data_IF_975606502319
#
_entry.id   IF_975606502319
#
_cell.length_a   1.000
_cell.length_b   1.000
_cell.length_c   1.000
_cell.angle_alpha   90.00
_cell.angle_beta   90.00
_cell.angle_gamma   90.00
#
_symmetry.space_group_name_H-M   'P 1'
#
loop_
_entity.id
_entity.type
_entity.pdbx_description
1 polymer ?
#
# COMPACT_ATOMS: atom_id res chain seq x y z
N UNK A 1 13.47 16.80 -9.68
CA UNK A 1 12.93 16.68 -8.12
C UNK A 1 12.22 16.07 -8.72
N UNK A 2 12.05 14.41 -7.73
CA UNK A 2 10.86 14.20 -8.01
C UNK A 2 10.66 14.26 -6.55
N UNK A 3 8.87 14.65 -6.61
CA UNK A 3 7.61 14.90 -5.65
C UNK A 3 7.18 13.87 -4.85
N UNK A 4 6.94 13.34 -3.74
CA UNK A 4 6.77 12.27 -3.16
C UNK A 4 5.23 12.97 -2.47
N UNK A 5 3.89 12.36 -2.92
CA UNK A 5 2.76 12.59 -1.90
C UNK A 5 2.26 11.58 -1.84
N UNK A 6 1.44 11.21 -0.11
CA UNK A 6 0.87 10.50 0.27
C UNK A 6 -0.60 10.16 -0.56
N UNK A 7 -0.95 9.01 -0.76
CA UNK A 7 -2.19 8.12 -1.49
C UNK A 7 -3.02 7.09 -0.29
N UNK A 8 -4.09 7.52 0.81
CA UNK A 8 -3.92 6.62 1.59
C UNK A 8 -2.94 5.72 2.47
N UNK A 9 -3.41 4.13 1.96
CA UNK A 9 -2.53 3.30 2.39
C UNK A 9 -1.12 3.32 1.56
N UNK A 10 -0.83 4.08 0.45
CA UNK A 10 0.35 4.23 -0.36
C UNK A 10 0.89 5.49 -1.16
N UNK A 11 1.84 5.69 -1.58
CA UNK A 11 3.02 6.76 -2.22
C UNK A 11 2.68 7.17 -3.46
N UNK A 12 2.65 8.02 -3.86
CA UNK A 12 2.93 8.71 -5.48
C UNK A 12 4.27 9.27 -5.65
N UNK A 13 4.92 8.84 -6.15
CA UNK A 13 6.52 9.33 -6.85
C UNK A 13 6.10 10.42 -8.20
N UNK A 14 6.18 11.28 -8.11
CA UNK A 14 5.80 12.26 -9.16
C UNK A 14 7.37 12.55 -10.04
N UNK A 15 7.32 12.23 -11.23
CA UNK A 15 8.61 12.67 -11.82
C UNK A 15 8.08 13.63 -12.52
N UNK A 16 8.91 14.22 -13.93
CA UNK A 16 8.84 15.03 -14.74
C UNK A 16 7.77 14.48 -16.30
N UNK A 17 8.10 13.15 -16.02
CA UNK A 17 7.80 12.78 -17.46
C UNK A 17 6.73 11.27 -16.78
N UNK A 18 6.71 10.69 -15.42
CA UNK A 18 5.75 9.60 -14.73
C UNK A 18 5.43 9.93 -13.97
N UNK A 19 4.27 9.00 -12.95
CA UNK A 19 4.32 8.89 -11.72
C UNK A 19 4.17 7.64 -11.93
N UNK A 20 4.88 7.16 -10.70
CA UNK A 20 4.29 6.08 -9.79
C UNK A 20 4.06 5.56 -8.64
N UNK A 21 3.22 5.13 -8.93
CA UNK A 21 2.03 4.47 -7.76
C UNK A 21 2.09 3.54 -6.84
N UNK A 22 2.78 3.45 -5.56
CA UNK A 22 2.94 2.19 -4.60
C UNK A 22 1.44 1.81 -3.93
N UNK A 23 0.66 1.12 -3.62
CA UNK A 23 0.06 0.70 -3.00
C UNK A 23 0.29 -0.70 -2.71
N UNK A 24 -0.09 -0.66 -0.95
CA UNK A 24 0.03 -2.33 -0.30
C UNK A 24 -1.57 -2.63 -0.84
N UNK A 25 -1.35 -4.21 -0.96
CA UNK A 25 -1.77 -5.18 -1.44
C UNK A 25 -2.98 -5.47 -0.17
N UNK A 26 -4.69 -5.07 -0.46
CA UNK A 26 -4.84 -5.99 0.84
C UNK A 26 -5.60 -7.01 1.11
N UNK A 27 -5.11 -8.09 -0.08
CA UNK A 27 -5.05 -8.87 0.34
C UNK A 27 -4.22 -10.07 0.10
N UNK A 28 -3.40 -9.93 1.05
CA UNK A 28 -2.11 -10.77 0.86
C UNK A 28 -2.20 -11.70 2.38
N UNK A 29 -2.92 -12.99 1.77
CA UNK A 29 -3.56 -14.07 2.51
C UNK A 29 -2.48 -15.18 3.15
N UNK A 30 -1.40 -15.22 1.88
CA UNK A 30 -0.18 -16.15 1.77
C UNK A 30 0.44 -15.83 1.74
N UNK A 31 2.20 -16.53 2.01
CA UNK A 31 3.33 -16.12 2.45
C UNK A 31 4.09 -15.66 0.63
N UNK A 32 3.43 -16.16 -0.36
CA UNK A 32 3.79 -16.20 -1.46
C UNK A 32 3.02 -15.08 -2.09
N UNK A 33 1.75 -14.75 -1.62
CA UNK A 33 1.02 -13.49 -2.28
C UNK A 33 1.53 -12.12 -2.20
N UNK A 34 1.39 -11.18 -3.35
CA UNK A 34 2.03 -10.05 -3.59
C UNK A 34 1.38 -8.82 -2.57
N UNK A 35 2.51 -8.27 -2.07
CA UNK A 35 2.26 -7.56 -1.26
C UNK A 35 2.33 -5.72 -1.68
N UNK A 36 3.05 -5.72 -3.05
CA UNK A 36 3.04 -4.42 -4.00
C UNK A 36 2.37 -4.04 -4.58
N UNK A 37 1.16 -3.34 -4.91
CA UNK A 37 0.71 -3.04 -6.21
C UNK A 37 1.65 -1.68 -6.56
N UNK A 38 1.58 -1.90 -7.90
CA UNK A 38 2.40 -1.08 -8.57
C UNK A 38 1.54 -0.26 -9.84
N UNK A 39 1.27 1.06 -9.93
CA UNK A 39 0.88 1.61 -10.94
C UNK A 39 1.80 2.83 -11.62
N UNK A 40 2.20 2.57 -12.87
CA UNK A 40 2.47 3.87 -13.82
C UNK A 40 1.58 4.44 -14.79
N UNK A 41 1.99 5.56 -14.36
CA UNK A 41 1.38 7.51 -15.29
C UNK A 41 1.93 7.70 -16.13
N UNK A 42 2.32 8.11 -17.01
CA UNK A 42 2.85 8.74 -17.85
C UNK A 42 2.03 10.24 -18.29
N UNK A 43 2.62 11.04 -18.03
CA UNK A 43 2.33 12.62 -17.91
C UNK A 43 1.94 13.10 -19.21
N UNK A 44 1.27 14.26 -19.31
CA UNK A 44 1.06 14.99 -20.68
C UNK A 44 2.28 15.28 -21.13
N UNK A 45 3.46 15.92 -20.83
CA UNK A 45 4.81 15.97 -21.13
C UNK A 45 5.29 15.30 -22.12
N UNK A 46 4.71 13.74 -21.78
CA UNK A 46 5.51 12.12 -22.58
C UNK A 46 4.31 11.99 -23.51
N UNK A 47 3.50 12.37 -22.97
CA UNK A 47 2.25 11.91 -24.46
C UNK A 47 1.51 12.69 -25.07
N UNK A 48 1.78 13.84 -25.02
CA UNK A 48 1.31 15.13 -25.39
C UNK A 48 -0.40 14.68 -25.41
N UNK A 49 -1.09 13.50 -24.73
CA UNK A 49 -2.41 13.81 -23.96
C UNK A 49 -2.71 15.32 -22.98
N UNK A 50 -3.90 15.31 -22.99
CA UNK A 50 -4.81 16.72 -21.60
C UNK A 50 -4.42 15.85 -20.18
N UNK A 51 -4.68 14.47 -20.08
CA UNK A 51 -4.27 13.90 -18.96
C UNK A 51 -3.10 12.86 -18.53
N UNK A 52 -2.74 12.40 -17.46
CA UNK A 52 -2.28 11.08 -17.29
C UNK A 52 -2.67 9.94 -17.98
N UNK A 53 -1.86 9.53 -18.86
CA UNK A 53 -2.07 8.18 -19.20
C UNK A 53 -1.36 6.65 -18.47
N UNK A 54 -2.09 5.63 -18.44
CA UNK A 54 -1.81 4.63 -17.57
C UNK A 54 -1.40 4.25 -18.66
N UNK A 55 -0.14 4.06 -18.81
CA UNK A 55 1.06 2.90 -19.45
C UNK A 55 0.56 1.08 -19.30
N UNK A 56 0.12 0.64 -18.48
CA UNK A 56 -0.01 -0.46 -18.07
C UNK A 56 -1.24 -0.90 -19.11
N UNK A 57 -1.73 -1.77 -19.92
CA UNK A 57 -2.01 -2.45 -20.45
C UNK A 57 -3.36 -3.21 -19.23
N UNK A 58 -4.14 -3.92 -19.69
CA UNK A 58 -5.19 -4.58 -18.62
C UNK A 58 -4.33 -5.91 -18.81
N UNK A 59 -3.66 -6.61 -18.86
CA UNK A 59 -3.17 -7.67 -19.30
C UNK A 59 -1.78 -7.75 -18.23
N UNK A 60 -0.93 -6.45 -17.96
CA UNK A 60 0.03 -5.94 -17.05
C UNK A 60 -0.41 -6.55 -15.48
N UNK A 61 0.62 -7.39 -14.94
CA UNK A 61 0.52 -7.60 -13.77
C UNK A 61 0.44 -6.29 -13.34
N UNK A 62 0.05 -5.65 -12.00
CA UNK A 62 0.09 -4.83 -10.99
C UNK A 62 0.27 -4.90 -9.76
N UNK A 63 0.28 -6.59 -9.53
CA UNK A 63 0.67 -6.62 -8.08
C UNK A 63 1.42 -7.82 -8.38
N UNK A 64 2.55 -7.64 -7.38
CA UNK A 64 3.93 -7.86 -7.29
C UNK A 64 4.30 -8.39 -5.63
N UNK A 65 5.22 -9.84 -5.38
CA UNK A 65 6.13 -9.50 -4.43
C UNK A 65 7.21 -8.67 -4.79
N UNK A 66 7.92 -8.20 -3.24
CA UNK A 66 9.04 -7.57 -3.11
C UNK A 66 10.01 -7.61 -3.74
N UNK A 67 10.10 -9.37 -3.55
CA UNK A 67 11.69 -9.96 -4.60
C UNK A 67 11.31 -10.33 -6.26
N UNK A 68 9.82 -9.56 -6.62
CA UNK A 68 9.40 -9.67 -8.14
C UNK A 68 9.96 -8.56 -8.30
N UNK A 69 10.12 -7.82 -7.89
CA UNK A 69 10.55 -5.76 -7.98
C UNK A 69 12.52 -6.03 -7.90
N UNK A 70 12.76 -5.03 -8.57
CA UNK A 70 14.81 -5.28 -8.85
C UNK A 70 14.65 -3.28 -9.43
N UNK A 71 15.54 -2.77 -8.55
CA UNK A 71 15.45 -1.44 -8.76
C UNK A 71 16.47 -0.96 -8.60
N UNK A 72 17.79 -0.56 -10.18
CA UNK A 72 18.72 -0.26 -10.07
C UNK A 72 18.91 1.53 -9.97
N UNK A 73 19.83 1.67 -10.42
CA UNK A 73 20.11 3.52 -10.92
C UNK A 73 19.55 3.89 -11.72
N UNK A 74 18.76 3.37 -12.71
CA UNK A 74 18.37 3.60 -13.83
C UNK A 74 16.82 2.98 -13.86
N UNK A 75 17.04 1.87 -13.95
CA UNK A 75 15.90 0.61 -14.48
C UNK A 75 15.02 0.32 -13.08
N UNK A 76 13.84 0.50 -13.30
CA UNK A 76 13.19 -0.48 -12.45
C UNK A 76 12.58 -1.81 -13.01
N UNK A 77 12.40 -2.91 -12.70
CA UNK A 77 12.15 -4.33 -13.47
C UNK A 77 10.96 -4.66 -12.26
N UNK A 78 9.96 -5.12 -13.08
CA UNK A 78 8.51 -5.41 -12.10
C UNK A 78 8.23 -7.13 -12.59
N UNK A 79 8.75 -8.21 -12.71
CA UNK A 79 9.14 -9.63 -13.29
C UNK A 79 8.29 -10.55 -12.44
N UNK A 80 7.55 -10.84 -12.52
CA UNK A 80 6.76 -12.48 -11.37
C UNK A 80 6.75 -13.67 -12.32
N UNK A 81 6.56 -14.79 -11.61
CA UNK A 81 6.47 -16.11 -12.12
C UNK A 81 4.90 -16.04 -13.08
N UNK A 82 4.70 -16.30 -14.11
CA UNK A 82 3.33 -16.42 -15.21
C UNK A 82 2.57 -18.07 -14.87
N UNK A 83 3.89 -18.56 -14.81
CA UNK A 83 3.11 -19.84 -15.01
C UNK A 83 4.31 -20.84 -14.17
N UNK A 84 4.05 -21.68 -12.99
CA UNK A 84 4.97 -22.35 -12.18
C UNK A 84 5.73 -23.61 -12.78
N UNK A 85 5.11 -24.34 -13.88
CA UNK A 85 5.87 -25.30 -15.00
C UNK A 85 6.94 -24.66 -16.07
N UNK A 86 6.97 -22.77 -16.03
CA UNK A 86 8.24 -22.61 -16.10
C UNK A 86 8.33 -21.02 -15.32
N UNK A 87 9.26 -21.49 -14.80
CA UNK A 87 9.79 -20.54 -13.85
C UNK A 87 10.69 -19.48 -14.55
N UNK A 88 11.62 -19.90 -15.63
CA UNK A 88 11.71 -18.92 -16.02
C UNK A 88 11.67 -17.44 -16.87
N UNK A 89 10.19 -18.25 -17.90
CA UNK A 89 9.33 -17.21 -17.79
C UNK A 89 8.70 -16.22 -17.12
N UNK A 90 8.46 -15.17 -17.15
CA UNK A 90 8.65 -13.88 -16.60
C UNK A 90 7.33 -13.15 -17.22
N UNK A 91 6.63 -12.54 -16.78
CA UNK A 91 5.70 -11.24 -17.39
C UNK A 91 5.56 -10.20 -16.30
N UNK A 92 5.81 -8.98 -16.87
CA UNK A 92 5.72 -7.57 -15.70
C UNK A 92 6.17 -6.88 -16.83
N UNK A 93 6.83 -5.50 -16.34
CA UNK A 93 7.22 -4.55 -17.28
C UNK A 93 8.72 -4.09 -16.37
N UNK A 94 9.13 -3.12 -17.41
CA UNK A 94 10.55 -2.49 -17.18
C UNK A 94 9.99 -0.80 -17.31
N UNK A 95 10.93 0.21 -16.86
CA UNK A 95 10.23 1.14 -16.96
C UNK A 95 11.97 1.87 -16.58
N UNK A 96 12.22 2.81 -17.34
CA UNK A 96 13.41 3.55 -17.35
C UNK A 96 13.51 4.71 -16.10
N UNK A 97 14.28 5.06 -15.29
CA UNK A 97 13.78 5.91 -13.79
C UNK A 97 14.63 6.98 -14.52
N UNK A 98 13.75 7.92 -14.00
CA UNK A 98 14.02 9.56 -13.85
C UNK A 98 15.04 9.94 -12.42
N UNK A 99 15.91 10.68 -12.31
CA UNK A 99 16.79 10.46 -11.38
C UNK A 99 16.03 11.61 -10.05
N UNK A 100 16.40 10.42 -9.34
CA UNK A 100 16.08 10.93 -7.73
C UNK A 100 14.88 9.73 -7.73
N UNK A 101 14.54 8.85 -8.47
CA UNK A 101 13.20 7.80 -8.42
C UNK A 101 13.95 6.61 -7.97
N UNK A 102 15.01 6.29 -8.08
CA UNK A 102 15.85 5.10 -7.12
C UNK A 102 15.94 5.18 -6.19
N UNK A 103 15.83 6.16 -5.77
CA UNK A 103 16.34 6.58 -4.11
C UNK A 103 15.10 6.06 -3.38
N UNK A 104 13.93 7.04 -4.14
CA UNK A 104 12.46 6.82 -3.36
C UNK A 104 12.02 5.97 -3.57
N UNK A 105 12.54 4.89 -4.64
CA UNK A 105 11.40 3.50 -4.59
C UNK A 105 12.46 2.43 -3.66
N UNK A 106 13.61 2.74 -3.31
CA UNK A 106 14.30 2.43 -2.57
C UNK A 106 14.14 2.39 -1.37
N UNK A 107 13.45 3.61 -0.49
CA UNK A 107 12.79 4.43 0.78
C UNK A 107 11.59 3.60 1.02
N UNK A 108 10.91 3.59 -0.03
CA UNK A 108 9.28 3.01 0.11
C UNK A 108 8.82 2.33 -0.31
N UNK A 109 9.84 1.04 -1.10
CA UNK A 109 9.23 -0.21 -1.58
C UNK A 109 8.98 -1.11 -0.23
N UNK A 110 10.09 -1.13 0.37
CA UNK A 110 10.10 -2.22 1.87
C UNK A 110 9.01 -1.68 3.01
N UNK A 111 8.66 -0.38 2.50
CA UNK A 111 7.45 0.04 3.98
C UNK A 111 5.60 0.14 3.49
N UNK A 112 6.08 -0.11 1.52
CA UNK A 112 4.82 -0.54 1.37
C UNK A 112 4.41 -2.01 1.80
N UNK A 113 5.51 -2.56 1.65
CA UNK A 113 5.55 -4.15 1.60
C UNK A 113 5.34 -4.88 3.10
N UNK A 114 5.89 -3.84 4.03
CA UNK A 114 5.56 -4.19 5.20
C UNK A 114 4.16 -3.89 6.28
N UNK A 115 3.72 -2.82 5.02
CA UNK A 115 2.15 -2.23 5.49
C UNK A 115 1.51 -3.61 5.21
N UNK A 116 1.14 -3.73 3.86
CA UNK A 116 0.80 -4.81 3.58
C UNK A 116 0.63 -6.33 4.32
N UNK A 117 1.44 -6.59 4.64
CA UNK A 117 2.03 -7.66 5.96
C UNK A 117 1.70 -7.43 6.88
N UNK A 118 1.70 -6.43 7.74
CA UNK A 118 0.84 -5.87 8.90
C UNK A 118 -0.42 -5.26 8.89
N UNK A 119 -0.97 -5.41 7.75
CA UNK A 119 -2.34 -5.33 7.83
C UNK A 119 -2.87 -6.38 7.37
N UNK A 120 -2.52 -7.26 7.35
CA UNK A 120 -2.67 -8.80 7.42
C UNK A 120 -2.16 -9.33 8.49
N UNK A 121 -1.63 -9.33 9.19
CA UNK A 121 -1.37 -9.88 10.46
C UNK A 121 -2.56 -8.89 11.55
N UNK A 122 -2.74 -7.92 11.02
CA UNK A 122 -3.64 -6.89 12.03
C UNK A 122 -5.60 -7.56 11.43
N UNK A 123 -5.85 -7.75 10.43
CA UNK A 123 -6.82 -8.51 9.96
C UNK A 123 -6.98 -9.49 10.24
N UNK A 124 -5.63 -10.62 10.42
CA UNK A 124 -6.01 -11.89 10.97
C UNK A 124 -6.22 -11.63 12.79
N UNK A 125 -5.54 -10.64 13.38
CA UNK A 125 -5.75 -10.74 14.83
C UNK A 125 -7.36 -10.11 15.14
N UNK A 126 -7.82 -9.24 14.25
CA UNK A 126 -9.51 -8.65 14.42
C UNK A 126 -10.47 -9.80 14.15
N UNK A 127 -10.20 -11.06 12.92
CA UNK A 127 -11.29 -11.53 12.69
C UNK A 127 -11.84 -12.63 13.37
N UNK A 128 -11.42 -13.24 14.86
CA UNK A 128 -11.77 -14.09 16.14
C UNK A 128 -12.63 -12.69 16.12
N UNK A 129 -12.23 -11.96 16.55
CA UNK A 129 -13.01 -10.22 17.41
C UNK A 129 -14.12 -10.18 16.56
N UNK A 130 -14.02 -10.10 15.38
CA UNK A 130 -15.39 -9.73 15.01
C UNK A 130 -16.13 -10.73 14.66
N UNK A 131 -16.11 -12.24 14.69
CA UNK A 131 -16.92 -13.13 14.18
C UNK A 131 -17.01 -13.44 12.89
N UNK A 132 -16.31 -12.41 11.70
CA UNK A 132 -16.35 -11.95 10.45
C UNK A 132 -15.20 -11.60 9.54
N UNK A 133 -15.43 -12.25 8.75
CA UNK A 133 -14.27 -11.51 7.76
C UNK A 133 -14.58 -9.89 7.63
N UNK A 134 -13.58 -8.99 7.41
CA UNK A 134 -13.81 -7.57 7.23
C UNK A 134 -14.13 -7.13 5.89
N UNK A 135 -15.24 -6.39 5.80
CA UNK A 135 -15.40 -5.74 4.57
C UNK A 135 -14.36 -5.08 3.72
N UNK A 136 -14.64 -5.12 2.40
CA UNK A 136 -13.50 -4.56 1.53
C UNK A 136 -13.26 -3.24 2.35
N UNK A 137 -14.24 -2.13 2.43
CA UNK A 137 -14.40 -0.50 2.96
C UNK A 137 -13.57 -0.71 4.06
N UNK A 138 -13.62 -1.95 5.19
CA UNK A 138 -12.59 -1.94 6.45
C UNK A 138 -11.51 -2.80 6.73
N UNK A 139 -11.03 -2.92 5.15
CA UNK A 139 -9.94 -3.35 4.89
C UNK A 139 -9.33 -2.11 4.66
N UNK A 140 -9.60 -1.29 3.75
CA UNK A 140 -9.27 -0.12 2.91
C UNK A 140 -8.73 0.71 4.33
N UNK A 141 -9.40 0.63 5.32
CA UNK A 141 -9.57 1.61 6.81
C UNK A 141 -8.33 1.40 7.73
N UNK A 142 -8.29 -0.06 7.48
CA UNK A 142 -7.12 -0.97 8.51
C UNK A 142 -5.86 -1.00 7.92
N UNK A 143 -6.22 -0.65 6.39
CA UNK A 143 -4.39 -0.69 5.73
C UNK A 143 -4.21 0.99 5.75
N UNK A 144 -5.20 1.95 5.74
CA UNK A 144 -4.55 3.16 6.06
C UNK A 144 -4.12 3.29 7.13
N UNK A 145 -4.90 3.09 8.45
CA UNK A 145 -3.92 3.15 10.02
C UNK A 145 -2.92 2.71 9.89
N UNK A 146 -2.66 1.00 9.40
CA UNK A 146 -1.64 0.80 9.09
C UNK A 146 0.11 1.83 8.66
N UNK A 147 -1.02 2.22 7.62
CA UNK A 147 0.42 2.61 6.28
C UNK A 147 0.42 4.18 7.14
N UNK A 148 -0.52 5.13 7.79
CA UNK A 148 0.15 6.06 8.93
C UNK A 148 0.80 5.98 10.17
N UNK A 149 0.96 4.22 10.50
CA UNK A 149 2.15 3.89 11.49
C UNK A 149 3.20 3.65 11.00
N UNK A 150 3.18 3.10 9.56
CA UNK A 150 4.47 2.85 9.16
C UNK A 150 5.12 3.47 8.73
N UNK A 151 4.04 4.90 7.76
CA UNK A 151 5.02 6.02 6.47
C UNK A 151 5.26 6.97 7.52
N UNK A 152 4.19 7.64 8.58
CA UNK A 152 4.16 8.61 8.92
C UNK A 152 4.55 8.24 10.83
N UNK A 153 4.85 7.20 11.01
CA UNK A 153 5.33 7.02 12.18
C UNK A 153 4.41 7.73 13.89
N UNK A 154 3.02 7.91 13.10
CA UNK A 154 1.84 8.32 13.73
C UNK A 154 1.81 6.64 15.23
N UNK A 155 1.36 7.12 16.51
CA UNK A 155 0.85 5.93 17.41
C UNK A 155 -0.20 5.45 16.77
N UNK A 156 -0.67 4.41 17.65
CA UNK A 156 -2.03 3.53 17.19
C UNK A 156 -3.52 4.88 16.97
N UNK A 157 -3.08 5.27 18.58
CA UNK A 157 -4.43 6.07 18.49
C UNK A 157 -4.55 7.46 17.58
N UNK A 158 -3.08 8.01 17.17
CA UNK A 158 -2.97 8.97 16.03
C UNK A 158 -3.79 8.67 14.32
N UNK A 159 -3.30 7.60 14.35
CA UNK A 159 -3.05 6.67 13.08
C UNK A 159 -4.98 6.48 12.66
N UNK A 160 -5.55 6.10 13.65
CA UNK A 160 -6.87 5.61 13.62
C UNK A 160 -7.68 7.35 13.96
N UNK A 161 -7.45 8.68 14.20
CA UNK A 161 -7.68 9.72 14.33
C UNK A 161 -7.37 10.67 12.95
N UNK A 162 -6.71 9.56 12.08
CA UNK A 162 -6.84 10.21 10.52
C UNK A 162 -7.21 9.48 9.58
N UNK A 163 -7.96 8.29 9.40
CA UNK A 163 -8.42 6.84 8.96
C UNK A 163 -9.27 7.79 8.22
N UNK A 164 -9.74 7.41 6.69
CA UNK A 164 -10.53 7.79 6.10
C UNK A 164 -11.54 6.82 5.90
N UNK A 165 -12.93 7.26 5.78
CA UNK A 165 -13.61 5.85 5.70
C UNK A 165 -14.13 6.42 4.07
N UNK A 166 -15.21 5.56 2.87
CA UNK A 166 -15.47 5.53 1.52
C UNK A 166 -16.14 7.08 1.34
N UNK A 167 -16.30 7.80 2.68
CA UNK A 167 -17.03 9.03 2.72
C UNK A 167 -16.17 10.75 2.29
N UNK A 168 -14.66 9.65 2.58
CA UNK A 168 -13.52 11.26 2.58
C UNK A 168 -13.68 11.25 3.72
N UNK A 169 -14.27 11.00 5.64
CA UNK A 169 -14.18 11.36 6.25
C UNK A 169 -13.53 10.83 7.63
N UNK A 170 -12.84 11.26 8.62
CA UNK A 170 -12.42 10.38 9.50
C UNK A 170 -13.20 9.63 10.26
N UNK A 171 -13.36 8.61 9.70
CA UNK A 171 -14.45 7.45 10.81
C UNK A 171 -13.77 7.32 12.39
N UNK A 172 -12.78 6.98 12.60
CA UNK A 172 -12.69 7.21 14.70
C UNK A 172 -12.80 8.32 15.26
N UNK A 173 -13.26 8.91 15.74
CA UNK A 173 -12.94 9.84 16.77
C UNK A 173 -13.22 9.83 18.12
N UNK A 174 -12.65 10.26 19.36
CA UNK A 174 -12.70 9.76 20.37
C UNK A 174 -13.29 11.26 21.29
N UNK A 175 -13.70 11.99 20.62
CA UNK A 175 -14.95 13.03 21.01
C UNK A 175 -16.16 12.75 20.21
N UNK A 176 -16.20 12.33 19.42
CA UNK A 176 -17.47 12.23 18.38
C UNK A 176 -18.18 11.13 18.25
N UNK A 177 -17.04 9.92 18.99
CA UNK A 177 -17.36 8.66 18.84
C UNK A 177 -17.28 7.84 17.20
N UNK A 178 -17.12 6.74 17.51
CA UNK A 178 -16.75 6.16 15.56
C UNK A 178 -17.75 6.33 14.48
N UNK A 179 -17.85 6.05 13.50
CA UNK A 179 -18.30 6.16 12.61
C UNK A 179 -19.31 4.94 12.51
N UNK A 180 -20.81 4.72 12.35
CA UNK A 180 -21.63 3.98 12.69
C UNK A 180 -21.45 2.73 12.01
N UNK A 181 -21.23 2.84 10.91
CA UNK A 181 -20.14 1.64 10.08
C UNK A 181 -19.06 0.99 9.92
N UNK A 182 -18.27 1.65 10.89
CA UNK A 182 -16.88 1.37 11.56
C UNK A 182 -17.25 1.36 13.66
N UNK A 183 -17.83 1.23 13.96
CA UNK A 183 -18.27 1.21 15.51
C UNK A 183 -17.58 0.00 15.90
N UNK A 184 -17.50 -1.35 15.65
CA UNK A 184 -17.30 -2.39 15.65
C UNK A 184 -15.98 -2.49 15.19
N UNK A 185 -14.84 -2.31 14.03
CA UNK A 185 -14.01 -2.07 13.92
C UNK A 185 -13.33 -0.87 14.77
N UNK A 186 -13.52 -0.06 15.09
CA UNK A 186 -12.73 1.02 15.48
C UNK A 186 -12.76 0.25 17.33
N UNK A 187 -13.37 -0.43 17.64
CA UNK A 187 -13.48 -0.92 18.74
C UNK A 187 -12.18 -2.13 18.99
N UNK A 188 -12.26 -2.87 17.45
CA UNK A 188 -11.32 -4.17 17.95
C UNK A 188 -9.82 -3.96 17.26
N UNK A 189 -9.94 -2.13 16.60
CA UNK A 189 -8.41 -1.94 16.70
C UNK A 189 -7.64 -1.30 17.60
N UNK A 190 -8.38 -1.33 18.66
CA UNK A 190 -7.98 -0.72 19.93
C UNK A 190 -7.72 -1.40 20.72
N UNK A 191 -8.46 -2.81 20.78
CA UNK A 191 -8.04 -4.00 21.67
C UNK A 191 -6.74 -4.21 21.86
N UNK A 192 -5.96 -4.43 22.89
CA UNK A 192 -4.40 -4.73 23.13
C UNK A 192 -3.65 -5.34 22.11
N UNK A 193 -4.52 -6.56 21.54
CA UNK A 193 -3.76 -7.39 20.51
C UNK A 193 -3.25 -6.38 19.60
N UNK A 194 -4.18 -5.94 18.78
CA UNK A 194 -3.74 -5.38 17.94
C UNK A 194 -2.81 -4.25 18.02
N UNK A 195 -2.90 -3.16 18.58
CA UNK A 195 -2.50 -2.00 19.31
C UNK A 195 -0.94 -2.77 19.33
N UNK A 196 -0.70 -3.76 19.82
CA UNK A 196 0.44 -3.98 20.07
C UNK A 196 1.62 -4.43 18.64
N UNK A 197 0.48 -4.85 17.62
CA UNK A 197 0.97 -5.48 16.29
C UNK A 197 1.34 -3.97 15.78
N UNK A 198 0.62 -2.90 15.92
CA UNK A 198 0.76 -1.70 14.90
C UNK A 198 1.93 -0.99 15.69
N UNK A 199 2.38 -1.60 17.25
CA UNK A 199 3.58 -0.49 17.92
C UNK A 199 4.56 -1.14 17.44
N UNK A 200 4.57 -2.32 17.22
CA UNK A 200 5.91 -3.69 16.40
C UNK A 200 5.95 -2.50 14.98
N UNK A 201 5.62 -2.50 14.69
CA UNK A 201 5.54 -1.84 13.50
C UNK A 201 6.11 -0.54 13.59
N UNK A 202 5.34 0.15 13.73
CA UNK A 202 6.48 1.51 14.59
C UNK A 202 7.95 1.58 14.26
N UNK A 203 8.08 0.23 15.38
CA UNK A 203 9.48 0.17 15.85
C UNK A 203 10.66 -0.92 14.84
N UNK A 204 9.93 -1.67 14.27
CA UNK A 204 10.33 -2.19 13.37
C UNK A 204 11.16 -1.62 11.74
N UNK A 205 13.00 -0.90 12.48
CA UNK A 205 13.76 -0.71 11.13
C UNK A 205 14.52 -1.48 11.09
#
# INVERSE_FOLDING_TARGET
MIEVHRLHAGVSLEGPHYVIQLAPVSSAGTLDAPTVNISVLARPALTESDRNVRLEAYDVPHDFRLVDIVVDAHEMRCLRVAYERAPYFREGFTLLLEEGMAEQLAAYLPRIDLISLVATGVSDAIKPMLGRPLAPHELAVTADVVASTVLDQSTPAQAMAFAMGLGSECVFSETRGDHPDYATLGAVLRAPAVVAILQEAQRGR
#
